data_IF_996971937695
#
_entry.id   IF_996971937695
#
_cell.length_a   1.000
_cell.length_b   1.000
_cell.length_c   1.000
_cell.angle_alpha   90.00
_cell.angle_beta   90.00
_cell.angle_gamma   90.00
#
_symmetry.space_group_name_H-M   'P 1'
#
loop_
_entity.id
_entity.type
_entity.pdbx_description
1 polymer ?
2 non-polymer ?
3 non-polymer ?
4 water ?
#
# COMPACT_ATOMS: atom_id res chain seq x y z
N UNK A 2 -29.28 -4.08 16.16
CA UNK A 2 -27.96 -4.07 16.76
C UNK A 2 -26.89 -3.69 15.75
N UNK A 3 -25.70 -3.38 16.25
CA UNK A 3 -24.57 -3.06 15.40
C UNK A 3 -23.96 -4.38 14.94
N UNK A 4 -23.96 -4.65 13.64
CA UNK A 4 -23.54 -5.95 13.16
C UNK A 4 -22.13 -5.87 12.59
N UNK A 5 -21.27 -6.78 13.04
CA UNK A 5 -19.92 -6.89 12.46
C UNK A 5 -19.72 -8.33 11.98
N UNK A 6 -19.29 -8.47 10.72
CA UNK A 6 -19.01 -9.76 10.13
C UNK A 6 -17.60 -9.72 9.52
N UNK A 7 -16.89 -10.83 9.61
CA UNK A 7 -15.56 -10.93 9.00
C UNK A 7 -15.55 -12.14 8.09
N UNK A 8 -15.30 -11.91 6.81
CA UNK A 8 -15.11 -13.01 5.88
C UNK A 8 -13.64 -13.35 5.85
N UNK A 9 -13.28 -14.61 6.06
CA UNK A 9 -11.86 -14.95 6.30
C UNK A 9 -11.57 -16.38 5.82
N UNK A 10 -10.31 -16.80 5.96
CA UNK A 10 -9.85 -18.15 5.68
C UNK A 10 -8.72 -18.43 6.67
N UNK A 11 -8.83 -19.47 7.49
CA UNK A 11 -8.00 -19.61 8.72
C UNK A 11 -6.46 -19.46 8.57
N UNK A 12 -5.82 -19.90 7.45
CA UNK A 12 -4.36 -19.77 7.46
C UNK A 12 -3.85 -18.45 6.86
N UNK A 13 -4.75 -17.55 6.50
CA UNK A 13 -4.34 -16.33 5.83
C UNK A 13 -3.76 -15.30 6.82
N UNK A 14 -2.48 -14.89 6.64
CA UNK A 14 -1.92 -13.89 7.56
C UNK A 14 -2.68 -12.60 7.46
N UNK A 15 -3.24 -12.31 6.29
CA UNK A 15 -3.99 -11.05 6.12
C UNK A 15 -5.26 -11.03 6.98
N UNK A 16 -5.97 -12.14 7.03
CA UNK A 16 -7.15 -12.26 7.87
C UNK A 16 -6.81 -12.20 9.34
N UNK A 17 -5.69 -12.82 9.70
CA UNK A 17 -5.28 -12.84 11.09
C UNK A 17 -5.11 -11.43 11.62
N UNK A 18 -4.70 -10.53 10.74
CA UNK A 18 -4.55 -9.13 11.13
C UNK A 18 -5.84 -8.55 11.68
N UNK A 19 -6.91 -8.77 10.94
CA UNK A 19 -8.19 -8.22 11.34
C UNK A 19 -8.73 -8.97 12.57
N UNK A 20 -8.46 -10.27 12.67
CA UNK A 20 -8.87 -11.02 13.86
C UNK A 20 -8.23 -10.42 15.11
N UNK A 21 -6.95 -10.11 15.03
CA UNK A 21 -6.27 -9.52 16.18
C UNK A 21 -6.87 -8.17 16.55
N UNK A 22 -7.10 -7.30 15.57
CA UNK A 22 -7.66 -5.97 15.82
C UNK A 22 -9.01 -6.07 16.50
N UNK A 23 -9.87 -6.97 16.00
CA UNK A 23 -11.21 -7.10 16.60
C UNK A 23 -11.15 -7.60 18.04
N UNK A 24 -10.27 -8.56 18.28
CA UNK A 24 -10.08 -9.12 19.62
C UNK A 24 -9.49 -8.11 20.60
N UNK A 25 -8.42 -7.44 20.19
CA UNK A 25 -7.79 -6.43 21.04
C UNK A 25 -8.78 -5.31 21.43
N UNK A 26 -9.67 -4.91 20.51
CA UNK A 26 -10.63 -3.85 20.73
C UNK A 26 -11.85 -4.33 21.57
N UNK A 27 -11.98 -5.64 21.69
CA UNK A 27 -13.15 -6.20 22.38
C UNK A 27 -14.44 -6.02 21.60
N UNK A 28 -14.38 -6.27 20.29
CA UNK A 28 -15.52 -6.16 19.39
C UNK A 28 -16.15 -7.53 19.07
N UNK A 29 -17.42 -7.67 19.38
CA UNK A 29 -18.15 -8.89 19.04
C UNK A 29 -18.43 -8.90 17.53
N UNK A 30 -18.14 -10.02 16.88
CA UNK A 30 -18.39 -10.15 15.46
C UNK A 30 -18.67 -11.60 15.07
N UNK A 31 -19.26 -11.78 13.89
CA UNK A 31 -19.42 -13.13 13.31
C UNK A 31 -18.31 -13.44 12.32
N UNK A 32 -17.59 -14.52 12.60
CA UNK A 32 -16.56 -15.05 11.71
C UNK A 32 -17.17 -16.02 10.70
N UNK A 33 -16.91 -15.79 9.42
CA UNK A 33 -17.39 -16.64 8.34
C UNK A 33 -16.20 -17.17 7.54
N UNK A 34 -16.05 -18.48 7.53
CA UNK A 34 -14.98 -19.13 6.79
C UNK A 34 -15.34 -19.30 5.31
N UNK A 35 -14.47 -18.84 4.42
CA UNK A 35 -14.64 -18.99 3.00
C UNK A 35 -13.81 -20.13 2.45
N UNK A 36 -14.36 -20.77 1.42
CA UNK A 36 -13.65 -21.71 0.56
C UNK A 36 -13.27 -20.95 -0.68
N UNK A 37 -11.99 -20.61 -0.80
CA UNK A 37 -11.58 -19.72 -1.85
C UNK A 37 -11.58 -20.42 -3.20
N UNK A 38 -11.85 -21.70 -3.21
CA UNK A 38 -12.11 -22.43 -4.45
C UNK A 38 -13.59 -22.39 -4.82
N UNK A 39 -14.44 -22.02 -3.87
CA UNK A 39 -15.88 -21.87 -4.09
C UNK A 39 -16.39 -20.64 -3.35
N UNK A 40 -15.95 -19.47 -3.82
CA UNK A 40 -16.22 -18.22 -3.17
C UNK A 40 -17.72 -17.98 -3.11
N UNK A 41 -18.17 -17.57 -1.94
CA UNK A 41 -19.58 -17.31 -1.67
C UNK A 41 -20.12 -16.13 -2.44
N UNK A 42 -21.45 -16.10 -2.65
CA UNK A 42 -21.99 -14.86 -3.23
C UNK A 42 -21.70 -13.61 -2.42
N UNK A 43 -21.69 -13.75 -1.11
CA UNK A 43 -21.43 -12.66 -0.21
C UNK A 43 -20.06 -12.07 -0.49
N UNK A 44 -19.06 -12.94 -0.62
CA UNK A 44 -17.69 -12.48 -0.85
C UNK A 44 -17.60 -11.74 -2.17
N UNK A 45 -18.13 -12.36 -3.23
CA UNK A 45 -18.11 -11.75 -4.57
C UNK A 45 -18.90 -10.42 -4.66
N UNK A 46 -19.93 -10.28 -3.84
CA UNK A 46 -20.73 -9.07 -3.78
C UNK A 46 -20.04 -7.96 -3.01
N UNK A 47 -19.41 -8.34 -1.90
CA UNK A 47 -18.73 -7.40 -1.00
C UNK A 47 -17.32 -6.95 -1.47
N UNK A 48 -16.59 -7.82 -2.16
CA UNK A 48 -15.25 -7.47 -2.70
C UNK A 48 -15.16 -7.84 -4.18
N UNK A 49 -15.93 -7.14 -5.02
CA UNK A 49 -15.91 -7.44 -6.45
C UNK A 49 -14.58 -7.17 -7.13
N UNK A 50 -13.88 -6.13 -6.68
CA UNK A 50 -12.65 -5.72 -7.33
C UNK A 50 -11.55 -6.79 -7.19
N UNK A 51 -11.30 -7.24 -5.97
CA UNK A 51 -10.22 -8.22 -5.69
C UNK A 51 -10.68 -9.68 -5.44
N UNK A 52 -11.93 -9.86 -4.98
CA UNK A 52 -12.47 -11.19 -4.65
C UNK A 52 -11.55 -11.94 -3.67
N UNK A 53 -11.04 -11.19 -2.70
CA UNK A 53 -10.11 -11.72 -1.70
C UNK A 53 -10.68 -11.56 -0.28
N UNK A 54 -10.24 -12.43 0.65
CA UNK A 54 -10.44 -12.20 2.05
C UNK A 54 -9.16 -11.57 2.61
N UNK A 55 -9.22 -10.87 3.75
CA UNK A 55 -10.42 -10.64 4.57
C UNK A 55 -11.33 -9.56 3.99
N UNK A 56 -12.62 -9.63 4.31
CA UNK A 56 -13.53 -8.53 4.16
C UNK A 56 -14.25 -8.31 5.49
N UNK A 57 -14.19 -7.07 5.98
CA UNK A 57 -14.88 -6.66 7.21
C UNK A 57 -16.21 -6.08 6.74
N UNK A 58 -17.32 -6.52 7.31
CA UNK A 58 -18.62 -6.01 6.89
C UNK A 58 -19.32 -5.39 8.11
N UNK A 59 -19.57 -4.10 8.07
CA UNK A 59 -20.07 -3.35 9.23
C UNK A 59 -21.42 -2.78 8.83
N UNK A 60 -22.48 -3.34 9.42
CA UNK A 60 -23.85 -3.02 9.06
C UNK A 60 -24.07 -3.04 7.54
N UNK A 61 -23.55 -4.09 6.89
CA UNK A 61 -23.81 -4.36 5.49
C UNK A 61 -22.86 -3.67 4.53
N UNK A 62 -21.92 -2.89 5.07
CA UNK A 62 -21.02 -2.12 4.23
C UNK A 62 -19.60 -2.71 4.37
N UNK A 63 -18.95 -3.05 3.25
CA UNK A 63 -17.67 -3.77 3.28
C UNK A 63 -16.45 -2.89 3.34
N UNK A 64 -15.43 -3.41 4.02
CA UNK A 64 -14.08 -2.84 4.00
C UNK A 64 -13.11 -3.97 3.65
N UNK A 65 -12.57 -3.89 2.43
CA UNK A 65 -11.57 -4.85 1.95
C UNK A 65 -10.20 -4.22 2.08
N UNK A 66 -9.19 -5.07 2.07
CA UNK A 66 -7.77 -4.78 2.28
C UNK A 66 -7.47 -4.71 3.77
N UNK A 67 -6.74 -5.72 4.23
CA UNK A 67 -6.57 -5.96 5.67
C UNK A 67 -6.15 -4.71 6.50
N UNK A 68 -5.16 -3.98 6.02
CA UNK A 68 -4.65 -2.83 6.79
C UNK A 68 -5.61 -1.68 6.77
N UNK A 69 -6.35 -1.55 5.68
CA UNK A 69 -7.43 -0.55 5.60
C UNK A 69 -8.54 -0.90 6.60
N UNK A 70 -8.93 -2.17 6.69
CA UNK A 70 -9.91 -2.60 7.71
C UNK A 70 -9.40 -2.37 9.15
N UNK A 71 -8.12 -2.58 9.37
CA UNK A 71 -7.62 -2.34 10.71
C UNK A 71 -7.71 -0.86 11.02
N UNK A 72 -7.34 -0.01 10.07
CA UNK A 72 -7.48 1.44 10.28
C UNK A 72 -8.93 1.86 10.49
N UNK A 73 -9.85 1.26 9.74
CA UNK A 73 -11.29 1.54 9.93
C UNK A 73 -11.74 1.16 11.35
N UNK A 74 -11.30 0.01 11.82
CA UNK A 74 -11.55 -0.44 13.20
C UNK A 74 -11.03 0.59 14.23
N UNK A 75 -9.79 1.04 14.04
CA UNK A 75 -9.18 2.03 14.94
C UNK A 75 -9.99 3.32 14.98
N UNK A 76 -10.51 3.73 13.82
CA UNK A 76 -11.18 5.02 13.69
C UNK A 76 -12.61 5.00 14.20
N UNK A 77 -13.26 3.85 14.07
CA UNK A 77 -14.65 3.72 14.51
C UNK A 77 -14.71 3.35 16.00
N UNK A 78 -13.93 2.36 16.43
CA UNK A 78 -13.91 1.97 17.85
C UNK A 78 -12.71 2.62 18.47
N UNK A 79 -12.78 3.95 18.52
CA UNK A 79 -11.61 4.75 18.89
C UNK A 79 -11.47 5.04 20.39
N UNK A 80 -12.41 4.54 21.20
CA UNK A 80 -12.44 4.88 22.62
C UNK A 80 -11.80 3.84 23.53
N UNK A 81 -11.07 2.90 22.95
CA UNK A 81 -10.24 1.99 23.72
C UNK A 81 -9.16 1.37 22.83
N UNK A 82 -8.13 0.83 23.48
CA UNK A 82 -7.09 0.03 22.84
C UNK A 82 -6.61 0.63 21.54
N UNK A 83 -5.93 1.77 21.63
CA UNK A 83 -5.46 2.40 20.39
C UNK A 83 -4.44 1.56 19.68
N UNK A 84 -4.65 1.41 18.38
CA UNK A 84 -3.77 0.54 17.61
C UNK A 84 -2.76 1.34 16.80
N UNK A 85 -3.01 2.64 16.61
CA UNK A 85 -2.04 3.49 15.94
C UNK A 85 -1.67 4.63 16.86
N UNK A 86 -0.46 5.19 16.69
CA UNK A 86 -0.09 6.40 17.43
C UNK A 86 -1.02 7.58 17.20
N UNK A 87 -1.13 8.47 18.20
CA UNK A 87 -1.83 9.73 18.00
C UNK A 87 -0.94 10.87 17.50
N UNK A 88 0.37 10.74 17.60
CA UNK A 88 1.29 11.69 17.01
C UNK A 88 1.38 11.46 15.50
N UNK A 89 1.15 12.48 14.67
CA UNK A 89 1.17 12.27 13.21
C UNK A 89 2.45 11.67 12.68
N UNK A 90 3.61 12.15 13.17
CA UNK A 90 4.87 11.61 12.67
C UNK A 90 5.05 10.13 13.06
N UNK A 91 4.73 9.75 14.29
CA UNK A 91 4.82 8.35 14.69
C UNK A 91 3.83 7.48 13.95
N UNK A 92 2.69 8.06 13.59
CA UNK A 92 1.62 7.37 12.83
C UNK A 92 2.12 7.09 11.41
N UNK A 93 2.79 8.08 10.83
CA UNK A 93 3.40 7.92 9.51
C UNK A 93 4.44 6.82 9.54
N UNK A 94 5.22 6.74 10.62
CA UNK A 94 6.22 5.70 10.67
C UNK A 94 5.60 4.32 10.85
N UNK A 95 4.52 4.22 11.62
CA UNK A 95 3.83 2.94 11.74
C UNK A 95 3.29 2.48 10.40
N UNK A 96 2.70 3.40 9.64
CA UNK A 96 2.19 3.10 8.31
C UNK A 96 3.32 2.66 7.40
N UNK A 97 4.46 3.32 7.53
CA UNK A 97 5.62 2.96 6.70
C UNK A 97 6.09 1.55 6.95
N UNK A 98 6.19 1.16 8.20
CA UNK A 98 6.72 -0.17 8.53
C UNK A 98 5.67 -1.24 8.25
N UNK A 99 4.38 -0.95 8.40
CA UNK A 99 3.35 -1.89 7.98
C UNK A 99 3.38 -2.10 6.47
N UNK A 100 3.62 -1.03 5.72
CA UNK A 100 3.76 -1.15 4.27
C UNK A 100 4.96 -2.03 3.93
N UNK A 101 6.04 -1.85 4.68
CA UNK A 101 7.28 -2.59 4.45
C UNK A 101 7.03 -4.10 4.61
N UNK A 102 6.21 -4.46 5.58
CA UNK A 102 5.84 -5.86 5.79
C UNK A 102 5.16 -6.45 4.56
N UNK A 103 4.22 -5.73 3.99
CA UNK A 103 3.49 -6.21 2.82
C UNK A 103 4.50 -6.54 1.73
N UNK A 104 5.31 -5.56 1.37
CA UNK A 104 6.18 -5.72 0.21
C UNK A 104 7.41 -6.63 0.39
N UNK A 105 7.98 -6.70 1.60
CA UNK A 105 9.13 -7.55 1.82
C UNK A 105 8.73 -8.89 2.42
N UNK A 106 8.19 -8.88 3.61
CA UNK A 106 7.92 -10.12 4.32
C UNK A 106 6.95 -11.02 3.52
N UNK A 107 5.80 -10.49 3.14
CA UNK A 107 4.88 -11.34 2.44
C UNK A 107 5.44 -11.82 1.08
N UNK A 108 5.87 -10.88 0.26
CA UNK A 108 6.29 -11.22 -1.11
C UNK A 108 7.50 -12.14 -1.10
N UNK A 109 8.52 -11.78 -0.31
CA UNK A 109 9.75 -12.59 -0.27
C UNK A 109 9.47 -13.94 0.37
N UNK A 110 8.62 -13.95 1.37
CA UNK A 110 8.26 -15.19 2.04
C UNK A 110 7.62 -16.17 1.10
N UNK A 111 6.77 -15.66 0.21
CA UNK A 111 6.09 -16.49 -0.78
C UNK A 111 7.11 -17.07 -1.75
N UNK A 112 8.11 -16.30 -2.14
CA UNK A 112 9.19 -16.86 -2.99
C UNK A 112 10.01 -17.95 -2.30
N UNK A 113 10.18 -17.88 -0.99
CA UNK A 113 10.95 -18.93 -0.33
C UNK A 113 10.26 -20.31 -0.53
N UNK A 114 8.93 -20.38 -0.58
CA UNK A 114 8.27 -21.71 -0.67
C UNK A 114 7.67 -22.00 -2.05
N UNK A 115 7.84 -21.07 -2.99
CA UNK A 115 7.33 -21.27 -4.36
C UNK A 115 8.42 -21.10 -5.43
N UNK A 116 9.65 -20.77 -5.04
CA UNK A 116 10.74 -20.63 -6.02
C UNK A 116 11.88 -21.60 -5.73
N UNK A 117 12.93 -21.52 -6.54
CA UNK A 117 14.08 -22.43 -6.40
C UNK A 117 15.42 -21.80 -6.79
N UNK A 118 16.49 -22.44 -6.33
CA UNK A 118 17.84 -22.15 -6.78
C UNK A 118 18.36 -20.77 -6.42
N UNK A 119 18.88 -20.08 -7.43
CA UNK A 119 19.44 -18.76 -7.27
C UNK A 119 18.40 -17.70 -6.86
N UNK A 120 17.23 -17.75 -7.48
CA UNK A 120 16.15 -16.82 -7.08
C UNK A 120 15.70 -17.07 -5.62
N UNK A 121 15.46 -18.32 -5.28
CA UNK A 121 15.04 -18.64 -3.92
C UNK A 121 16.14 -18.32 -2.91
N UNK A 122 17.39 -18.40 -3.35
CA UNK A 122 18.53 -18.04 -2.50
C UNK A 122 18.50 -16.56 -2.14
N UNK A 123 18.16 -15.79 -3.16
CA UNK A 123 18.09 -14.33 -3.08
C UNK A 123 17.05 -13.92 -2.05
N UNK A 124 15.88 -14.53 -2.15
CA UNK A 124 14.76 -14.21 -1.28
C UNK A 124 15.08 -14.61 0.13
N UNK A 125 15.74 -15.75 0.32
CA UNK A 125 16.11 -16.15 1.67
C UNK A 125 17.01 -15.07 2.27
N UNK A 126 18.00 -14.63 1.50
CA UNK A 126 18.94 -13.60 1.97
C UNK A 126 18.19 -12.30 2.26
N UNK A 127 17.46 -11.80 1.28
CA UNK A 127 16.70 -10.57 1.47
C UNK A 127 15.68 -10.68 2.60
N UNK A 128 15.04 -11.85 2.73
CA UNK A 128 14.03 -12.06 3.78
C UNK A 128 14.66 -11.90 5.16
N UNK A 129 15.82 -12.54 5.35
CA UNK A 129 16.53 -12.41 6.62
C UNK A 129 16.95 -10.98 6.83
N UNK A 130 17.39 -10.32 5.75
CA UNK A 130 17.74 -8.91 5.83
C UNK A 130 16.58 -8.03 6.30
N UNK A 131 15.40 -8.27 5.74
CA UNK A 131 14.19 -7.57 6.17
C UNK A 131 13.84 -7.83 7.62
N UNK A 132 13.93 -9.09 8.04
CA UNK A 132 13.67 -9.42 9.43
C UNK A 132 14.64 -8.64 10.33
N UNK A 133 15.91 -8.52 9.89
CA UNK A 133 16.93 -7.84 10.69
C UNK A 133 16.64 -6.34 10.76
N UNK A 134 16.17 -5.78 9.67
CA UNK A 134 15.82 -4.37 9.64
C UNK A 134 14.64 -4.13 10.57
N UNK A 135 13.67 -5.04 10.55
CA UNK A 135 12.56 -4.93 11.48
C UNK A 135 13.01 -5.10 12.92
N UNK A 136 13.95 -6.01 13.20
CA UNK A 136 14.48 -6.14 14.56
C UNK A 136 15.08 -4.80 15.03
N UNK A 137 15.74 -4.10 14.11
CA UNK A 137 16.39 -2.83 14.44
C UNK A 137 15.37 -1.80 14.85
N UNK A 138 14.21 -1.81 14.21
CA UNK A 138 13.18 -0.85 14.52
C UNK A 138 12.57 -1.15 15.87
N UNK A 139 12.39 -2.44 16.16
CA UNK A 139 11.84 -2.84 17.43
C UNK A 139 12.76 -2.39 18.56
N UNK A 140 14.04 -2.60 18.36
CA UNK A 140 15.04 -2.30 19.35
C UNK A 140 14.76 -3.07 20.62
N UNK A 141 14.92 -2.42 21.75
CA UNK A 141 14.72 -3.08 23.04
C UNK A 141 13.29 -2.95 23.55
N UNK A 142 12.35 -2.61 22.68
CA UNK A 142 10.97 -2.46 23.12
C UNK A 142 10.25 -3.80 23.25
N UNK A 143 9.21 -3.83 24.08
CA UNK A 143 8.46 -5.05 24.25
C UNK A 143 7.71 -5.40 22.97
N UNK A 144 7.06 -4.40 22.39
CA UNK A 144 6.38 -4.54 21.09
C UNK A 144 6.78 -3.41 20.16
N UNK A 145 6.48 -3.55 18.86
CA UNK A 145 6.74 -2.46 17.93
C UNK A 145 5.95 -1.23 18.37
N UNK A 146 4.81 -1.48 18.99
CA UNK A 146 3.98 -0.41 19.54
C UNK A 146 4.46 0.11 20.90
N UNK A 147 5.55 -0.45 21.40
CA UNK A 147 6.09 -0.09 22.71
C UNK A 147 5.58 -1.01 23.80
N UNK A 148 4.82 -0.47 24.75
CA UNK A 148 4.33 -1.26 25.87
C UNK A 148 3.08 -2.05 25.53
N UNK A 149 2.42 -1.67 24.44
CA UNK A 149 1.25 -2.38 23.95
C UNK A 149 1.42 -2.67 22.49
N UNK A 150 0.69 -3.65 21.97
CA UNK A 150 0.80 -3.96 20.57
C UNK A 150 0.12 -2.86 19.74
N UNK A 151 0.70 -2.57 18.58
CA UNK A 151 0.18 -1.57 17.68
C UNK A 151 0.12 -2.08 16.25
N UNK A 152 -0.02 -1.13 15.34
CA UNK A 152 -0.28 -1.37 13.91
C UNK A 152 0.78 -2.27 13.27
N UNK A 153 2.05 -2.03 13.59
CA UNK A 153 3.10 -2.85 12.99
C UNK A 153 3.07 -4.26 13.56
N UNK A 154 2.86 -4.40 14.87
CA UNK A 154 2.72 -5.74 15.45
C UNK A 154 1.61 -6.55 14.77
N UNK A 155 0.49 -5.89 14.54
CA UNK A 155 -0.68 -6.54 13.94
C UNK A 155 -0.40 -6.89 12.49
N UNK A 156 0.28 -6.00 11.78
CA UNK A 156 0.64 -6.25 10.38
C UNK A 156 1.55 -7.46 10.21
N UNK A 157 2.44 -7.63 11.17
CA UNK A 157 3.62 -8.47 11.04
C UNK A 157 3.52 -9.83 11.76
N UNK A 158 3.02 -9.89 12.99
CA UNK A 158 3.09 -11.14 13.74
C UNK A 158 2.32 -12.32 13.07
N UNK A 159 1.28 -12.05 12.27
CA UNK A 159 0.70 -13.24 11.61
C UNK A 159 1.66 -14.04 10.76
N UNK A 160 2.67 -13.38 10.18
CA UNK A 160 3.61 -14.08 9.30
C UNK A 160 4.50 -15.07 10.10
N UNK A 161 4.64 -14.87 11.41
CA UNK A 161 5.31 -15.88 12.25
C UNK A 161 4.66 -17.25 12.11
N UNK A 162 3.35 -17.27 11.90
CA UNK A 162 2.67 -18.58 11.82
C UNK A 162 3.06 -19.36 10.59
N UNK A 163 3.71 -18.69 9.63
CA UNK A 163 4.19 -19.30 8.42
C UNK A 163 5.69 -19.64 8.50
N UNK A 164 6.29 -19.51 9.68
CA UNK A 164 7.74 -19.67 9.74
C UNK A 164 8.19 -21.11 9.48
N UNK A 165 7.37 -22.10 9.84
CA UNK A 165 7.77 -23.50 9.55
C UNK A 165 7.70 -23.77 8.03
N UNK A 166 6.78 -23.11 7.35
CA UNK A 166 6.77 -23.12 5.91
C UNK A 166 8.05 -22.56 5.36
N UNK A 167 8.43 -21.35 5.78
CA UNK A 167 9.65 -20.73 5.26
C UNK A 167 10.88 -21.57 5.63
N UNK A 168 10.89 -22.09 6.85
CA UNK A 168 12.05 -22.82 7.36
C UNK A 168 12.22 -24.15 6.64
N UNK A 169 11.10 -24.84 6.47
CA UNK A 169 11.13 -26.20 5.93
C UNK A 169 11.42 -26.24 4.42
N UNK A 170 10.63 -25.52 3.63
CA UNK A 170 10.83 -25.47 2.19
C UNK A 170 12.05 -24.63 1.82
N UNK A 171 12.44 -23.71 2.71
CA UNK A 171 13.61 -22.86 2.43
C UNK A 171 14.94 -23.34 3.02
N UNK A 172 14.91 -24.35 3.88
CA UNK A 172 16.09 -24.84 4.61
C UNK A 172 16.74 -23.67 5.32
N UNK A 173 15.90 -22.97 6.09
CA UNK A 173 16.31 -21.84 6.90
C UNK A 173 16.11 -22.13 8.37
N UNK A 174 17.02 -21.58 9.17
CA UNK A 174 16.85 -21.55 10.59
C UNK A 174 16.69 -20.08 11.01
N UNK A 175 15.45 -19.61 11.06
CA UNK A 175 15.21 -18.20 11.33
C UNK A 175 15.58 -17.84 12.79
N UNK A 176 15.25 -18.69 13.76
CA UNK A 176 15.56 -18.34 15.14
C UNK A 176 17.08 -18.24 15.35
N UNK A 177 17.83 -19.06 14.65
CA UNK A 177 19.28 -18.98 14.79
C UNK A 177 19.82 -17.64 14.30
N UNK A 178 19.23 -17.11 13.22
CA UNK A 178 19.70 -15.88 12.59
C UNK A 178 19.09 -14.61 13.19
N UNK A 179 17.87 -14.76 13.69
CA UNK A 179 17.07 -13.63 14.14
C UNK A 179 16.41 -13.93 15.49
N UNK A 180 17.21 -14.15 16.54
CA UNK A 180 16.60 -14.45 17.84
C UNK A 180 15.71 -13.37 18.44
N UNK A 181 16.04 -12.08 18.25
CA UNK A 181 15.22 -10.98 18.79
C UNK A 181 13.81 -11.06 18.15
N UNK A 182 13.75 -11.32 16.85
CA UNK A 182 12.47 -11.39 16.15
C UNK A 182 11.61 -12.53 16.71
N UNK A 183 12.19 -13.72 16.85
CA UNK A 183 11.44 -14.85 17.38
C UNK A 183 10.99 -14.60 18.83
N UNK A 184 11.84 -14.02 19.68
CA UNK A 184 11.41 -13.72 21.05
C UNK A 184 10.23 -12.74 21.06
N UNK A 185 10.25 -11.77 20.15
CA UNK A 185 9.17 -10.79 20.04
C UNK A 185 7.84 -11.50 19.66
N UNK A 186 7.90 -12.36 18.66
CA UNK A 186 6.72 -13.09 18.23
C UNK A 186 6.15 -13.90 19.39
N UNK A 187 7.03 -14.55 20.16
CA UNK A 187 6.57 -15.34 21.30
C UNK A 187 5.95 -14.45 22.39
N UNK A 188 6.45 -13.23 22.57
CA UNK A 188 5.82 -12.29 23.48
C UNK A 188 4.40 -12.00 22.99
N UNK A 189 4.23 -11.72 21.71
CA UNK A 189 2.89 -11.39 21.20
C UNK A 189 1.93 -12.57 21.46
N UNK A 190 2.43 -13.79 21.35
CA UNK A 190 1.57 -14.97 21.45
C UNK A 190 1.06 -15.24 22.85
N UNK A 191 1.57 -14.51 23.83
CA UNK A 191 1.08 -14.63 25.19
C UNK A 191 -0.11 -13.73 25.43
N UNK A 192 -0.41 -12.85 24.48
CA UNK A 192 -1.61 -12.02 24.57
C UNK A 192 -2.78 -12.78 23.97
N UNK A 193 -3.91 -12.75 24.68
CA UNK A 193 -5.10 -13.50 24.27
C UNK A 193 -5.54 -13.11 22.84
N UNK A 194 -5.49 -11.83 22.51
CA UNK A 194 -5.98 -11.35 21.20
C UNK A 194 -5.18 -11.96 20.07
N UNK A 195 -3.92 -12.26 20.33
CA UNK A 195 -3.05 -12.83 19.33
C UNK A 195 -3.12 -14.35 19.35
N UNK A 196 -3.03 -14.91 20.56
CA UNK A 196 -3.09 -16.37 20.72
C UNK A 196 -4.34 -16.96 20.07
N UNK A 197 -5.48 -16.35 20.32
CA UNK A 197 -6.75 -16.85 19.81
C UNK A 197 -6.93 -16.66 18.28
N UNK A 198 -6.10 -15.78 17.69
CA UNK A 198 -6.24 -15.39 16.28
C UNK A 198 -5.30 -16.13 15.35
N UNK A 199 -4.22 -16.68 15.90
CA UNK A 199 -3.15 -17.31 15.13
C UNK A 199 -3.11 -18.82 15.25
N UNK A 200 -3.19 -19.52 14.10
CA UNK A 200 -3.03 -20.97 14.13
C UNK A 200 -1.61 -21.36 14.49
N UNK A 201 -1.46 -22.59 14.97
CA UNK A 201 -0.16 -23.18 15.23
C UNK A 201 0.66 -23.31 13.94
N UNK A 202 1.97 -23.11 14.05
CA UNK A 202 2.88 -23.23 12.91
C UNK A 202 2.78 -24.58 12.17
N UNK A 203 2.61 -25.66 12.91
CA UNK A 203 2.57 -26.95 12.26
C UNK A 203 1.28 -27.14 11.48
N UNK A 204 0.17 -26.63 12.01
CA UNK A 204 -1.09 -26.68 11.28
C UNK A 204 -0.95 -25.90 9.96
N UNK A 205 -0.34 -24.71 9.97
CA UNK A 205 -0.16 -24.01 8.69
C UNK A 205 0.73 -24.77 7.73
N UNK A 206 1.81 -25.33 8.25
CA UNK A 206 2.73 -26.10 7.45
C UNK A 206 2.00 -27.27 6.75
N UNK A 207 1.19 -28.02 7.49
CA UNK A 207 0.57 -29.19 6.89
C UNK A 207 -0.42 -28.76 5.82
N UNK A 208 -1.07 -27.62 6.03
CA UNK A 208 -1.95 -27.07 5.00
C UNK A 208 -1.18 -26.72 3.73
N UNK A 209 0.01 -26.13 3.88
CA UNK A 209 0.76 -25.67 2.71
C UNK A 209 1.38 -26.89 1.99
N UNK A 210 1.71 -27.96 2.70
CA UNK A 210 2.23 -29.15 2.01
C UNK A 210 1.21 -29.57 0.95
N UNK A 211 -0.07 -29.56 1.32
CA UNK A 211 -1.15 -29.99 0.43
C UNK A 211 -1.33 -29.08 -0.78
N UNK A 212 -1.22 -27.76 -0.62
CA UNK A 212 -1.40 -26.86 -1.77
C UNK A 212 -0.14 -26.67 -2.62
N UNK A 213 1.03 -26.84 -2.00
CA UNK A 213 2.27 -26.66 -2.72
C UNK A 213 2.51 -27.81 -3.69
N UNK A 214 2.03 -29.00 -3.33
CA UNK A 214 2.26 -30.19 -4.15
C UNK A 214 1.57 -30.06 -5.51
N UNK A 215 0.62 -29.13 -5.60
CA UNK A 215 -0.10 -28.85 -6.83
C UNK A 215 0.53 -27.65 -7.56
N UNK A 216 1.80 -27.40 -7.26
CA UNK A 216 2.57 -26.32 -7.89
C UNK A 216 3.98 -26.78 -8.29
N UNK A 217 4.72 -27.39 -7.49
N UNK B 4 11.49 24.59 7.73
CA UNK B 4 10.62 23.71 8.48
C UNK B 4 10.16 22.58 7.54
N UNK B 5 9.95 22.86 6.27
CA UNK B 5 9.44 21.84 5.30
C UNK B 5 10.27 21.79 4.02
N UNK B 6 10.80 20.60 3.73
CA UNK B 6 11.62 20.34 2.56
C UNK B 6 11.01 19.12 1.83
N UNK B 7 11.02 19.17 0.50
CA UNK B 7 10.61 18.05 -0.36
C UNK B 7 11.74 17.62 -1.29
N UNK B 8 12.16 16.36 -1.16
CA UNK B 8 13.12 15.72 -2.09
C UNK B 8 12.28 15.06 -3.20
N UNK B 9 12.53 15.41 -4.46
CA UNK B 9 11.66 15.00 -5.56
C UNK B 9 12.45 14.90 -6.86
N UNK B 10 11.76 14.48 -7.92
CA UNK B 10 12.32 14.40 -9.28
C UNK B 10 11.14 14.73 -10.19
N UNK B 11 11.31 15.76 -11.02
CA UNK B 11 10.15 16.46 -11.63
C UNK B 11 9.13 15.57 -12.40
N UNK B 12 9.55 14.50 -13.12
CA UNK B 12 8.51 13.75 -13.87
C UNK B 12 7.88 12.60 -13.11
N UNK B 13 8.25 12.44 -11.85
CA UNK B 13 7.75 11.32 -11.07
C UNK B 13 6.31 11.56 -10.61
N UNK B 14 5.37 10.69 -10.98
CA UNK B 14 4.00 10.89 -10.53
C UNK B 14 3.87 10.84 -9.02
N UNK B 15 4.77 10.12 -8.37
CA UNK B 15 4.69 9.92 -6.93
C UNK B 15 5.03 11.24 -6.24
N UNK B 16 5.99 11.98 -6.76
CA UNK B 16 6.34 13.27 -6.17
C UNK B 16 5.27 14.31 -6.40
N UNK B 17 4.65 14.22 -7.57
CA UNK B 17 3.57 15.12 -7.93
C UNK B 17 2.45 15.06 -6.91
N UNK B 18 2.18 13.87 -6.35
CA UNK B 18 1.13 13.74 -5.31
C UNK B 18 1.40 14.67 -4.15
N UNK B 19 2.66 14.66 -3.69
CA UNK B 19 3.04 15.45 -2.49
C UNK B 19 3.02 16.93 -2.86
N UNK B 20 3.46 17.27 -4.09
CA UNK B 20 3.39 18.67 -4.53
C UNK B 20 1.94 19.21 -4.49
N UNK B 21 0.98 18.43 -4.99
CA UNK B 21 -0.44 18.83 -4.93
C UNK B 21 -0.93 19.05 -3.50
N UNK B 22 -0.57 18.12 -2.60
CA UNK B 22 -0.99 18.19 -1.19
C UNK B 22 -0.43 19.42 -0.53
N UNK B 23 0.84 19.72 -0.77
CA UNK B 23 1.43 20.92 -0.20
C UNK B 23 0.76 22.18 -0.75
N UNK B 24 0.52 22.23 -2.06
CA UNK B 24 -0.14 23.43 -2.64
C UNK B 24 -1.58 23.63 -2.15
N UNK B 25 -2.33 22.52 -2.07
CA UNK B 25 -3.69 22.56 -1.53
C UNK B 25 -3.75 23.17 -0.14
N UNK B 26 -2.73 22.91 0.68
CA UNK B 26 -2.74 23.38 2.07
C UNK B 26 -2.10 24.75 2.23
N UNK B 27 -1.50 25.25 1.17
CA UNK B 27 -0.80 26.52 1.23
C UNK B 27 0.45 26.47 2.08
N UNK B 28 1.17 25.35 2.06
CA UNK B 28 2.36 25.21 2.88
C UNK B 28 3.60 25.67 2.12
N UNK B 29 4.36 26.56 2.72
CA UNK B 29 5.61 26.99 2.13
C UNK B 29 6.68 25.96 2.41
N UNK B 30 7.45 25.63 1.37
CA UNK B 30 8.51 24.62 1.48
C UNK B 30 9.61 24.80 0.44
N UNK B 31 10.76 24.17 0.72
CA UNK B 31 11.87 24.14 -0.20
C UNK B 31 11.80 22.86 -1.03
N UNK B 32 11.77 23.00 -2.36
CA UNK B 32 11.85 21.86 -3.25
C UNK B 32 13.29 21.56 -3.63
N UNK B 33 13.72 20.30 -3.51
CA UNK B 33 15.05 19.89 -3.91
C UNK B 33 14.98 18.78 -4.95
N UNK B 34 15.57 19.03 -6.12
CA UNK B 34 15.61 18.07 -7.23
C UNK B 34 16.74 17.08 -7.04
N UNK B 35 16.40 15.79 -7.03
CA UNK B 35 17.40 14.71 -6.99
C UNK B 35 17.72 14.13 -8.36
N UNK B 36 18.99 13.78 -8.51
CA UNK B 36 19.45 12.97 -9.63
C UNK B 36 19.49 11.53 -9.17
N UNK B 37 18.59 10.70 -9.65
CA UNK B 37 18.46 9.37 -9.09
C UNK B 37 19.60 8.45 -9.53
N UNK B 38 20.43 8.93 -10.47
CA UNK B 38 21.66 8.20 -10.78
C UNK B 38 22.83 8.67 -9.93
N UNK B 39 22.63 9.72 -9.13
CA UNK B 39 23.66 10.20 -8.24
C UNK B 39 23.01 10.74 -6.97
N UNK B 40 22.44 9.83 -6.22
CA UNK B 40 21.58 10.18 -5.10
C UNK B 40 22.36 10.96 -4.05
N UNK B 41 21.74 12.01 -3.53
CA UNK B 41 22.40 12.93 -2.59
C UNK B 41 22.64 12.24 -1.25
N UNK B 42 23.60 12.77 -0.48
CA UNK B 42 23.75 12.14 0.84
C UNK B 42 22.48 12.36 1.70
N UNK B 43 21.79 13.48 1.49
CA UNK B 43 20.58 13.75 2.24
C UNK B 43 19.50 12.71 1.88
N UNK B 44 19.37 12.38 0.61
CA UNK B 44 18.37 11.36 0.27
C UNK B 44 18.71 10.03 0.94
N UNK B 45 19.98 9.64 0.90
CA UNK B 45 20.38 8.34 1.43
C UNK B 45 20.25 8.33 2.95
N UNK B 46 20.44 9.49 3.55
CA UNK B 46 20.25 9.67 4.99
C UNK B 46 18.77 9.55 5.41
N UNK B 47 17.91 10.15 4.59
CA UNK B 47 16.50 10.36 4.97
C UNK B 47 15.57 9.20 4.58
N UNK B 48 15.87 8.50 3.49
CA UNK B 48 15.16 7.31 3.11
C UNK B 48 16.14 6.17 2.87
N UNK B 49 16.81 5.71 3.93
CA UNK B 49 17.73 4.59 3.74
C UNK B 49 17.10 3.28 3.31
N UNK B 50 15.85 3.08 3.69
CA UNK B 50 15.20 1.83 3.47
C UNK B 50 14.93 1.65 1.98
N UNK B 51 14.27 2.60 1.34
CA UNK B 51 13.97 2.47 -0.10
C UNK B 51 14.85 3.32 -1.04
N UNK B 52 15.45 4.40 -0.53
CA UNK B 52 16.31 5.27 -1.32
C UNK B 52 15.58 5.83 -2.54
N UNK B 53 14.30 6.16 -2.35
CA UNK B 53 13.43 6.72 -3.39
C UNK B 53 12.92 8.11 -3.03
N UNK B 54 12.57 8.89 -4.06
CA UNK B 54 11.74 10.09 -3.85
C UNK B 54 10.27 9.73 -4.12
N UNK B 55 9.33 10.54 -3.61
CA UNK B 55 9.50 11.75 -2.78
C UNK B 55 9.84 11.44 -1.34
N UNK B 56 10.57 12.35 -0.70
CA UNK B 56 10.72 12.35 0.76
C UNK B 56 10.34 13.72 1.30
N UNK B 57 9.33 13.75 2.16
CA UNK B 57 8.96 14.99 2.86
C UNK B 57 9.77 15.07 4.14
N UNK B 58 10.37 16.23 4.40
CA UNK B 58 11.20 16.37 5.57
C UNK B 58 10.66 17.56 6.38
N UNK B 59 10.14 17.23 7.54
CA UNK B 59 9.46 18.23 8.39
C UNK B 59 10.27 18.41 9.65
N UNK B 60 10.89 19.59 9.76
CA UNK B 60 11.79 19.87 10.86
C UNK B 60 12.88 18.82 11.01
N UNK B 61 13.46 18.42 9.89
CA UNK B 61 14.54 17.47 9.88
C UNK B 61 14.11 16.03 9.95
N UNK B 62 12.81 15.74 10.00
CA UNK B 62 12.34 14.37 10.14
C UNK B 62 11.65 13.91 8.86
N UNK B 63 12.10 12.78 8.30
CA UNK B 63 11.61 12.34 6.99
C UNK B 63 10.31 11.54 7.01
N UNK B 64 9.46 11.78 6.02
CA UNK B 64 8.31 10.93 5.76
C UNK B 64 8.42 10.48 4.30
N UNK B 65 8.70 9.19 4.12
CA UNK B 65 8.75 8.56 2.78
C UNK B 65 7.47 7.79 2.48
N UNK B 66 7.27 7.46 1.19
CA UNK B 66 6.07 6.87 0.58
C UNK B 66 5.02 7.95 0.40
N UNK B 67 4.83 8.28 -0.88
CA UNK B 67 4.00 9.42 -1.26
C UNK B 67 2.64 9.48 -0.56
N UNK B 68 1.86 8.42 -0.55
CA UNK B 68 0.53 8.52 0.05
C UNK B 68 0.58 8.61 1.57
N UNK B 69 1.63 8.08 2.19
CA UNK B 69 1.81 8.23 3.62
C UNK B 69 2.14 9.70 3.91
N UNK B 70 2.95 10.29 3.05
CA UNK B 70 3.27 11.70 3.20
C UNK B 70 2.03 12.59 3.01
N UNK B 71 1.17 12.24 2.06
CA UNK B 71 -0.07 13.03 1.85
C UNK B 71 -0.93 12.94 3.08
N UNK B 72 -1.06 11.77 3.68
CA UNK B 72 -1.84 11.65 4.90
C UNK B 72 -1.25 12.42 6.06
N UNK B 73 0.08 12.40 6.18
CA UNK B 73 0.79 13.21 7.19
C UNK B 73 0.41 14.70 7.04
N UNK B 74 0.48 15.21 5.83
CA UNK B 74 0.14 16.61 5.52
C UNK B 74 -1.30 16.88 5.92
N UNK B 75 -2.23 15.99 5.57
CA UNK B 75 -3.63 16.16 5.97
C UNK B 75 -3.81 16.25 7.48
N UNK B 76 -3.07 15.44 8.24
CA UNK B 76 -3.28 15.32 9.68
C UNK B 76 -2.66 16.48 10.45
N UNK B 77 -1.52 16.98 9.97
CA UNK B 77 -0.79 18.05 10.67
C UNK B 77 -1.45 19.39 10.36
N UNK B 78 -1.65 19.67 9.07
CA UNK B 78 -2.34 20.91 8.66
C UNK B 78 -3.84 20.67 8.38
N UNK B 79 -4.58 20.42 9.46
CA UNK B 79 -5.88 19.74 9.46
C UNK B 79 -7.14 20.66 9.45
N UNK B 80 -6.97 21.97 9.45
CA UNK B 80 -8.13 22.88 9.61
C UNK B 80 -8.46 23.72 8.36
N UNK B 81 -7.98 23.26 7.20
CA UNK B 81 -8.22 23.91 5.93
C UNK B 81 -8.10 22.83 4.86
N UNK B 82 -8.88 22.95 3.77
CA UNK B 82 -8.70 22.10 2.58
C UNK B 82 -8.51 20.62 2.92
N UNK B 83 -9.52 19.99 3.52
CA UNK B 83 -9.45 18.55 3.79
C UNK B 83 -9.20 17.76 2.53
N UNK B 84 -8.23 16.85 2.59
CA UNK B 84 -7.85 15.96 1.48
C UNK B 84 -8.49 14.60 1.66
N UNK B 85 -8.94 14.32 2.87
CA UNK B 85 -9.68 13.08 3.10
C UNK B 85 -10.99 13.37 3.84
N UNK B 86 -11.99 12.48 3.68
CA UNK B 86 -13.29 12.60 4.33
C UNK B 86 -13.15 12.50 5.84
N UNK B 87 -14.07 13.05 6.62
CA UNK B 87 -14.02 12.82 8.07
C UNK B 87 -14.69 11.51 8.44
N UNK B 88 -15.64 11.08 7.62
CA UNK B 88 -16.38 9.86 7.86
C UNK B 88 -15.48 8.62 7.69
N UNK B 89 -15.38 7.77 8.72
CA UNK B 89 -14.48 6.59 8.61
C UNK B 89 -14.77 5.67 7.43
N UNK B 90 -16.02 5.40 7.10
CA UNK B 90 -16.29 4.52 5.96
C UNK B 90 -15.84 5.16 4.64
N UNK B 91 -16.18 6.43 4.43
CA UNK B 91 -15.76 7.12 3.21
C UNK B 91 -14.21 7.19 3.13
N UNK B 92 -13.56 7.32 4.29
CA UNK B 92 -12.10 7.36 4.35
C UNK B 92 -11.51 6.02 3.92
N UNK B 93 -12.17 4.95 4.35
CA UNK B 93 -11.71 3.62 4.00
C UNK B 93 -11.84 3.39 2.51
N UNK B 94 -12.91 3.90 1.91
CA UNK B 94 -13.10 3.76 0.47
C UNK B 94 -12.07 4.55 -0.32
N UNK B 95 -11.72 5.74 0.17
CA UNK B 95 -10.71 6.57 -0.46
C UNK B 95 -9.36 5.83 -0.40
N UNK B 96 -9.04 5.29 0.75
CA UNK B 96 -7.80 4.53 0.87
C UNK B 96 -7.82 3.31 -0.06
N UNK B 97 -8.98 2.66 -0.15
CA UNK B 97 -9.10 1.49 -1.04
C UNK B 97 -8.79 1.84 -2.51
N UNK B 98 -9.32 2.92 -3.00
CA UNK B 98 -9.14 3.25 -4.40
C UNK B 98 -7.77 3.86 -4.66
N UNK B 99 -7.20 4.59 -3.69
CA UNK B 99 -5.80 5.02 -3.81
C UNK B 99 -4.88 3.80 -3.88
N UNK B 100 -5.15 2.79 -3.05
CA UNK B 100 -4.41 1.54 -3.10
C UNK B 100 -4.49 0.87 -4.48
N UNK B 101 -5.69 0.84 -5.05
CA UNK B 101 -5.92 0.28 -6.37
C UNK B 101 -5.05 0.98 -7.40
N UNK B 102 -4.98 2.30 -7.31
CA UNK B 102 -4.10 3.06 -8.21
C UNK B 102 -2.63 2.67 -8.03
N UNK B 103 -2.19 2.52 -6.79
CA UNK B 103 -0.83 2.12 -6.50
C UNK B 103 -0.45 0.75 -7.06
N UNK B 104 -1.37 -0.20 -6.99
CA UNK B 104 -1.14 -1.52 -7.58
C UNK B 104 -0.99 -1.47 -9.10
N UNK B 105 -1.88 -0.72 -9.76
CA UNK B 105 -2.08 -0.86 -11.19
C UNK B 105 -1.29 0.10 -12.11
N UNK B 106 -1.40 1.40 -11.87
CA UNK B 106 -1.19 2.33 -12.96
C UNK B 106 0.29 2.44 -13.32
N UNK B 107 1.14 2.67 -12.33
CA UNK B 107 2.55 2.87 -12.65
C UNK B 107 3.12 1.68 -13.42
N UNK B 108 2.91 0.48 -12.91
CA UNK B 108 3.63 -0.68 -13.46
C UNK B 108 3.11 -1.10 -14.84
N UNK B 109 1.80 -1.01 -15.04
CA UNK B 109 1.23 -1.34 -16.35
C UNK B 109 1.64 -0.28 -17.36
N UNK B 110 1.56 0.99 -16.95
CA UNK B 110 2.05 2.08 -17.79
C UNK B 110 3.49 1.88 -18.21
N UNK B 111 4.36 1.52 -17.27
CA UNK B 111 5.76 1.28 -17.60
C UNK B 111 5.92 0.17 -18.66
N UNK B 112 5.20 -0.92 -18.50
CA UNK B 112 5.28 -2.01 -19.46
C UNK B 112 4.83 -1.56 -20.85
N UNK B 113 3.90 -0.62 -20.93
CA UNK B 113 3.42 -0.17 -22.25
C UNK B 113 4.56 0.42 -23.09
N UNK B 114 5.51 1.14 -22.48
CA UNK B 114 6.57 1.77 -23.29
C UNK B 114 7.92 1.05 -23.24
N UNK B 115 7.99 -0.04 -22.48
CA UNK B 115 9.25 -0.77 -22.38
C UNK B 115 9.16 -2.23 -22.81
N UNK B 116 8.01 -2.70 -23.24
CA UNK B 116 7.91 -4.09 -23.73
C UNK B 116 7.47 -4.14 -25.17
N UNK B 117 7.34 -5.37 -25.68
CA UNK B 117 6.94 -5.62 -27.05
C UNK B 117 6.02 -6.83 -27.10
N UNK B 118 5.43 -7.07 -28.28
CA UNK B 118 4.74 -8.32 -28.52
C UNK B 118 3.47 -8.46 -27.70
N UNK B 119 3.18 -9.68 -27.30
CA UNK B 119 1.95 -9.97 -26.57
C UNK B 119 1.96 -9.31 -25.20
N UNK B 120 3.13 -9.24 -24.57
CA UNK B 120 3.28 -8.63 -23.25
C UNK B 120 2.82 -7.18 -23.28
N UNK B 121 3.21 -6.48 -24.32
CA UNK B 121 2.82 -5.08 -24.48
C UNK B 121 1.30 -4.99 -24.67
N UNK B 122 0.71 -5.88 -25.47
CA UNK B 122 -0.72 -5.73 -25.74
C UNK B 122 -1.56 -6.12 -24.51
N UNK B 123 -1.08 -7.09 -23.74
CA UNK B 123 -1.68 -7.48 -22.49
C UNK B 123 -1.61 -6.32 -21.49
N UNK B 124 -0.47 -5.64 -21.44
CA UNK B 124 -0.35 -4.47 -20.54
C UNK B 124 -1.35 -3.39 -20.93
N UNK B 125 -1.42 -3.10 -22.22
CA UNK B 125 -2.38 -2.13 -22.70
C UNK B 125 -3.80 -2.48 -22.27
N UNK B 126 -4.17 -3.75 -22.44
CA UNK B 126 -5.53 -4.19 -22.18
C UNK B 126 -5.87 -4.06 -20.70
N UNK B 127 -4.94 -4.49 -19.85
CA UNK B 127 -5.16 -4.41 -18.40
C UNK B 127 -5.20 -2.94 -17.95
N UNK B 128 -4.36 -2.12 -18.57
CA UNK B 128 -4.28 -0.68 -18.24
C UNK B 128 -5.63 0.00 -18.52
N UNK B 129 -6.19 -0.23 -19.68
CA UNK B 129 -7.51 0.35 -20.03
C UNK B 129 -8.62 -0.20 -19.13
N UNK B 130 -8.55 -1.48 -18.82
CA UNK B 130 -9.50 -2.08 -17.87
C UNK B 130 -9.49 -1.39 -16.51
N UNK B 131 -8.30 -1.03 -16.05
CA UNK B 131 -8.15 -0.33 -14.76
C UNK B 131 -8.72 1.10 -14.84
N UNK B 132 -8.41 1.82 -15.90
CA UNK B 132 -8.94 3.12 -16.10
C UNK B 132 -10.48 3.07 -16.14
N UNK B 133 -11.05 2.04 -16.76
CA UNK B 133 -12.51 1.97 -16.89
C UNK B 133 -13.14 1.70 -15.52
N UNK B 134 -12.51 0.85 -14.74
CA UNK B 134 -12.99 0.58 -13.38
C UNK B 134 -12.99 1.86 -12.55
N UNK B 135 -11.96 2.68 -12.73
CA UNK B 135 -11.90 3.98 -12.08
C UNK B 135 -12.96 4.97 -12.58
N UNK B 136 -13.22 4.99 -13.90
CA UNK B 136 -14.32 5.80 -14.43
C UNK B 136 -15.64 5.43 -13.76
N UNK B 137 -15.79 4.14 -13.47
CA UNK B 137 -17.04 3.64 -12.89
C UNK B 137 -17.19 4.13 -11.48
N UNK B 138 -16.10 4.08 -10.73
CA UNK B 138 -16.08 4.62 -9.38
C UNK B 138 -16.32 6.14 -9.35
N UNK B 139 -15.76 6.88 -10.29
CA UNK B 139 -15.99 8.31 -10.36
C UNK B 139 -17.48 8.58 -10.52
N UNK B 140 -18.15 7.82 -11.37
CA UNK B 140 -19.55 8.08 -11.66
C UNK B 140 -19.82 9.43 -12.29
N UNK B 141 -20.85 10.12 -11.78
CA UNK B 141 -21.19 11.44 -12.28
C UNK B 141 -20.59 12.56 -11.45
N UNK B 142 -19.72 12.22 -10.48
CA UNK B 142 -19.04 13.20 -9.61
C UNK B 142 -18.02 14.05 -10.38
N UNK B 143 -17.86 15.31 -9.96
CA UNK B 143 -16.89 16.23 -10.56
C UNK B 143 -15.47 15.66 -10.39
N UNK B 144 -15.17 15.29 -9.15
CA UNK B 144 -13.91 14.67 -8.76
C UNK B 144 -14.14 13.35 -8.01
N UNK B 145 -13.10 12.53 -7.87
CA UNK B 145 -13.24 11.33 -7.05
C UNK B 145 -13.66 11.70 -5.62
N UNK B 146 -13.19 12.86 -5.18
CA UNK B 146 -13.49 13.33 -3.84
C UNK B 146 -14.83 14.03 -3.74
N UNK B 147 -15.57 14.08 -4.85
CA UNK B 147 -16.88 14.73 -4.89
C UNK B 147 -16.87 16.11 -5.52
N UNK B 148 -17.17 17.16 -4.76
CA UNK B 148 -17.20 18.53 -5.33
C UNK B 148 -15.84 19.19 -5.30
N UNK B 149 -14.91 18.65 -4.50
CA UNK B 149 -13.52 19.12 -4.47
C UNK B 149 -12.57 17.95 -4.64
N UNK B 150 -11.30 18.22 -4.95
CA UNK B 150 -10.36 17.13 -5.09
C UNK B 150 -10.01 16.56 -3.72
N UNK B 151 -9.85 15.25 -3.72
CA UNK B 151 -9.49 14.51 -2.53
C UNK B 151 -8.38 13.51 -2.81
N UNK B 152 -8.22 12.58 -1.86
CA UNK B 152 -7.11 11.64 -1.81
C UNK B 152 -6.95 10.84 -3.08
N UNK B 153 -8.06 10.36 -3.60
CA UNK B 153 -7.96 9.53 -4.81
C UNK B 153 -7.57 10.39 -6.02
N UNK B 154 -8.14 11.60 -6.14
CA UNK B 154 -7.70 12.48 -7.22
C UNK B 154 -6.19 12.73 -7.16
N UNK B 155 -5.71 13.02 -5.95
CA UNK B 155 -4.29 13.30 -5.76
C UNK B 155 -3.43 12.06 -6.11
N UNK B 156 -3.90 10.89 -5.70
CA UNK B 156 -3.20 9.66 -6.00
C UNK B 156 -3.07 9.40 -7.49
N UNK B 157 -4.12 9.76 -8.24
CA UNK B 157 -4.28 9.30 -9.62
C UNK B 157 -3.96 10.33 -10.71
N UNK B 158 -4.36 11.58 -10.55
CA UNK B 158 -4.20 12.51 -11.65
C UNK B 158 -2.72 12.69 -12.11
N UNK B 159 -1.71 12.55 -11.22
CA UNK B 159 -0.36 12.69 -11.77
C UNK B 159 -0.06 11.77 -12.95
N UNK B 160 -0.68 10.59 -12.97
CA UNK B 160 -0.38 9.64 -14.07
C UNK B 160 -0.87 10.16 -15.43
N UNK B 161 -1.81 11.07 -15.42
CA UNK B 161 -2.25 11.69 -16.66
C UNK B 161 -1.09 12.40 -17.36
N UNK B 162 -0.10 12.93 -16.62
CA UNK B 162 1.02 13.60 -17.27
C UNK B 162 1.86 12.65 -18.15
N UNK B 163 1.69 11.33 -17.99
CA UNK B 163 2.40 10.31 -18.76
C UNK B 163 1.58 9.77 -19.94
N UNK B 164 0.37 10.27 -20.16
CA UNK B 164 -0.50 9.62 -21.15
C UNK B 164 0.01 9.76 -22.59
N UNK B 165 0.79 10.79 -22.91
CA UNK B 165 1.33 10.82 -24.32
C UNK B 165 2.40 9.75 -24.50
N UNK B 166 3.12 9.44 -23.43
CA UNK B 166 4.05 8.33 -23.44
C UNK B 166 3.31 7.02 -23.76
N UNK B 167 2.28 6.74 -22.98
CA UNK B 167 1.51 5.51 -23.17
C UNK B 167 0.83 5.47 -24.56
N UNK B 168 0.30 6.60 -24.99
CA UNK B 168 -0.45 6.68 -26.25
C UNK B 168 0.50 6.44 -27.41
N UNK B 169 1.66 7.09 -27.37
CA UNK B 169 2.55 7.06 -28.52
C UNK B 169 3.25 5.71 -28.65
N UNK B 170 3.85 5.22 -27.57
CA UNK B 170 4.61 3.98 -27.64
C UNK B 170 3.71 2.75 -27.56
N UNK B 171 2.49 2.93 -27.03
CA UNK B 171 1.54 1.85 -26.94
C UNK B 171 0.66 1.75 -28.19
N UNK B 172 0.66 2.78 -29.02
CA UNK B 172 -0.31 2.85 -30.11
C UNK B 172 -1.70 2.67 -29.59
N UNK B 173 -2.08 3.54 -28.69
CA UNK B 173 -3.49 3.54 -28.35
C UNK B 173 -4.02 4.89 -28.01
N UNK B 174 -5.33 4.99 -28.16
CA UNK B 174 -5.99 6.26 -28.08
C UNK B 174 -6.79 6.25 -26.82
N UNK B 175 -6.19 6.71 -25.75
CA UNK B 175 -6.87 6.72 -24.49
C UNK B 175 -8.03 7.70 -24.49
N UNK B 176 -7.89 8.74 -25.29
CA UNK B 176 -8.91 9.78 -25.42
C UNK B 176 -10.21 9.17 -25.96
N UNK B 177 -10.09 8.21 -26.86
CA UNK B 177 -11.27 7.59 -27.45
C UNK B 177 -11.79 6.45 -26.59
N UNK B 178 -10.89 5.70 -25.96
CA UNK B 178 -11.30 4.52 -25.19
C UNK B 178 -11.85 4.92 -23.82
N UNK B 179 -11.31 5.99 -23.25
CA UNK B 179 -11.66 6.40 -21.88
C UNK B 179 -11.96 7.91 -21.80
N UNK B 180 -12.97 8.39 -22.54
CA UNK B 180 -13.23 9.83 -22.56
C UNK B 180 -13.68 10.43 -21.22
N UNK B 181 -14.39 9.64 -20.41
CA UNK B 181 -14.78 10.16 -19.13
C UNK B 181 -13.55 10.38 -18.25
N UNK B 182 -12.61 9.44 -18.28
CA UNK B 182 -11.37 9.60 -17.53
C UNK B 182 -10.61 10.88 -17.95
N UNK B 183 -10.41 11.06 -19.26
CA UNK B 183 -9.67 12.23 -19.73
C UNK B 183 -10.39 13.53 -19.39
N UNK B 184 -11.73 13.57 -19.50
CA UNK B 184 -12.44 14.79 -19.11
C UNK B 184 -12.26 15.13 -17.62
N UNK B 185 -12.33 14.10 -16.77
CA UNK B 185 -12.00 14.26 -15.34
C UNK B 185 -10.59 14.83 -15.10
N UNK B 186 -9.58 14.28 -15.76
CA UNK B 186 -8.23 14.77 -15.58
C UNK B 186 -8.14 16.25 -15.99
N UNK B 187 -8.81 16.62 -17.09
CA UNK B 187 -8.78 18.01 -17.53
C UNK B 187 -9.49 18.93 -16.52
N UNK B 188 -10.53 18.44 -15.83
CA UNK B 188 -11.17 19.21 -14.76
C UNK B 188 -10.17 19.45 -13.63
N UNK B 189 -9.42 18.43 -13.26
CA UNK B 189 -8.43 18.58 -12.20
C UNK B 189 -7.37 19.65 -12.52
N UNK B 190 -6.96 19.71 -13.78
CA UNK B 190 -5.86 20.54 -14.25
C UNK B 190 -6.28 22.02 -14.24
N UNK B 191 -7.58 22.26 -14.05
CA UNK B 191 -8.07 23.63 -13.87
C UNK B 191 -7.96 24.16 -12.42
N UNK B 192 -7.62 23.29 -11.47
CA UNK B 192 -7.35 23.72 -10.12
C UNK B 192 -5.90 24.19 -10.05
N UNK B 193 -5.67 25.32 -9.40
CA UNK B 193 -4.35 25.87 -9.34
C UNK B 193 -3.34 24.91 -8.66
N UNK B 194 -3.76 24.21 -7.63
CA UNK B 194 -2.84 23.33 -6.90
C UNK B 194 -2.33 22.19 -7.78
N UNK B 195 -3.18 21.77 -8.70
CA UNK B 195 -2.83 20.67 -9.59
C UNK B 195 -2.00 21.16 -10.79
N UNK B 196 -2.48 22.23 -11.41
CA UNK B 196 -1.82 22.85 -12.56
C UNK B 196 -0.37 23.22 -12.31
N UNK B 197 -0.08 23.77 -11.15
CA UNK B 197 1.31 24.14 -10.81
C UNK B 197 2.19 22.94 -10.41
N UNK B 198 1.58 21.81 -10.05
CA UNK B 198 2.31 20.64 -9.60
C UNK B 198 2.62 19.64 -10.72
N UNK B 199 1.84 19.72 -11.78
CA UNK B 199 1.93 18.74 -12.85
C UNK B 199 2.65 19.28 -14.09
N UNK B 200 3.77 18.62 -14.51
CA UNK B 200 4.38 19.03 -15.78
C UNK B 200 3.50 18.77 -16.98
N UNK B 201 3.63 19.54 -18.06
CA UNK B 201 2.94 19.28 -19.33
C UNK B 201 3.18 17.85 -19.82
N UNK B 202 2.18 17.21 -20.40
CA UNK B 202 2.38 15.91 -21.02
C UNK B 202 3.56 15.89 -22.01
N UNK B 203 3.74 17.00 -22.73
CA UNK B 203 4.74 17.05 -23.81
C UNK B 203 6.14 16.98 -23.20
N UNK B 204 6.32 17.62 -22.05
CA UNK B 204 7.60 17.59 -21.36
C UNK B 204 7.89 16.17 -20.90
N UNK B 205 6.91 15.49 -20.29
CA UNK B 205 7.16 14.13 -19.85
C UNK B 205 7.44 13.24 -21.09
N UNK B 206 6.69 13.46 -22.15
CA UNK B 206 6.88 12.65 -23.35
C UNK B 206 8.33 12.81 -23.88
N UNK B 207 8.83 14.05 -23.98
CA UNK B 207 10.17 14.23 -24.53
C UNK B 207 11.26 13.67 -23.60
N UNK B 208 11.04 13.73 -22.29
CA UNK B 208 11.93 13.08 -21.33
C UNK B 208 12.04 11.60 -21.63
N UNK B 209 10.91 10.94 -21.83
CA UNK B 209 10.94 9.51 -22.08
C UNK B 209 11.49 9.19 -23.48
N UNK B 210 11.19 10.04 -24.47
CA UNK B 210 11.72 9.85 -25.83
C UNK B 210 13.23 9.68 -25.77
N UNK B 211 13.93 10.52 -25.02
CA UNK B 211 15.39 10.45 -25.04
C UNK B 211 15.93 9.25 -24.31
N UNK B 212 15.21 8.78 -23.28
CA UNK B 212 15.52 7.53 -22.61
C UNK B 212 15.29 6.33 -23.51
N UNK B 213 14.11 6.27 -24.10
CA UNK B 213 13.69 5.05 -24.79
C UNK B 213 14.50 4.78 -26.06
N UNK B 214 14.96 5.85 -26.73
CA UNK B 214 15.70 5.62 -27.96
C UNK B 214 17.05 4.95 -27.72
N UNK B 215 17.50 4.90 -26.48
CA UNK B 215 18.77 4.23 -26.14
C UNK B 215 18.59 2.75 -25.76
N UNK B 216 17.36 2.36 -25.47
CA UNK B 216 17.02 0.99 -25.08
C UNK B 216 17.03 -0.01 -26.24
N UNK B 217 17.50 -1.23 -25.97
CA UNK B 217 17.29 -2.39 -26.85
C UNK B 217 16.23 -3.23 -26.15
N UNK B 218 15.02 -3.16 -26.69
CA UNK B 218 13.86 -3.73 -26.03
C UNK B 218 13.71 -5.21 -26.31
N UNK B 219 13.64 -5.67 -27.45
X LIG C 1 -4.32 -9.43 0.30
X LIG C 1 -5.34 -10.50 0.72
X LIG C 1 -5.02 -11.88 0.17
X LIG C 1 -3.97 -12.12 -0.45
X LIG C 1 -5.08 -7.64 2.01
X LIG C 1 -6.13 -7.99 2.56
X LIG C 1 -4.15 -7.08 2.64
X LIG C 1 -3.83 -6.98 0.08
X LIG C 1 -4.81 -7.98 0.56
X LIG C 1 -5.98 -12.80 0.34
X LIG C 1 -6.01 -14.17 -0.16
X LIG C 1 -6.08 -15.07 1.05
X LIG C 1 -5.68 -16.74 0.66
X LIG C 1 -3.95 -16.62 0.30
X LIG C 1 -7.23 -14.40 -1.02
X LIG C 1 -8.38 -14.21 -0.61
X LIG C 1 -6.99 -14.82 -2.27
X LIG C 1 -8.06 -15.16 -3.18
X LIG C 1 -7.73 -16.33 -4.04
X LIG C 1 -8.49 -16.57 -5.01
X LIG C 1 -6.73 -17.03 -3.76
X LIG D 1 7.39 4.89 -5.07
X LIG D 1 8.37 6.03 -5.30
X LIG D 1 9.20 5.77 -6.55
X LIG D 1 8.95 4.83 -7.31
X LIG D 1 5.91 6.09 -3.34
X LIG D 1 6.50 7.14 -3.00
X LIG D 1 4.65 6.00 -3.44
X LIG D 1 5.98 3.65 -3.39
X LIG D 1 6.76 4.88 -3.65
X LIG D 1 10.19 6.63 -6.77
X LIG D 1 11.10 6.55 -7.91
X LIG D 1 10.88 7.84 -8.63
X LIG D 1 11.67 7.85 -10.19
X LIG D 1 10.93 6.53 -11.08
X LIG D 1 12.50 6.49 -7.35
X LIG D 1 12.86 7.35 -6.54
X LIG D 1 13.26 5.48 -7.78
X LIG D 1 14.65 5.42 -7.32
X LIG D 1 15.60 4.82 -8.31
X LIG D 1 16.73 4.51 -7.90
X LIG D 1 15.19 4.67 -9.49
X LIG E 1 -6.87 -1.75 -25.66
X LIG E 1 -6.46 -0.91 -26.45
X LIG E 1 -8.06 -1.55 -24.81
X LIG E 1 -6.32 -3.11 -25.42
#
# INVERSE_FOLDING_TARGET
MTDEVVLLDFWPSPFGMRVRIALAEKGIEYEYKEEDLRNKSPLLLQMNPVHKKIPVLIHNGKPISESLIAVQYIEEVWNDRNPLLPSDPYQRAQARFWADYVDIKIHDLGKKIWTSKGEEKEAAKKEFIEALKLLEEQLGDKTYFGGDNIGFVDIALVPFYTWFKVYETFGSLNIENECPRFVAWAKRCLQKESVAKSLPDQHKVYEFVVEIRKKLVIE
MTDEVVLLDFWPSPFGMRVRIALAEKGIEYEYKEEDLRNKSPLLLQMNPVHKKIPVLIHNGKPISESLIAVQYIEEVWNDRNPLLPSDPYQRAQARFWADYVDIKIHDLGKKIWTSKGEEKEAAKKEFIEALKLLEEQLGDKTYFGGDNIGFVDIALVPFYTWFKVYETFGSLNIENECPRFVAWAKRCLQKESVAKSLPDQHKVYEFVVEIRKKLVIE
GS8 CB1 CG1 CD1 OE1 C1 O11 O12 N1 CA1 N2 CA2 CB2 SG2 O13 C2 O2 N3 CA3 C3 O32 O31
GS8 CB1 CG1 CD1 OE1 C1 O11 O12 N1 CA1 N2 CA2 CB2 SG2 O13 C2 O2 N3 CA3 C3 O32 O31
ACN C O C1 C2
#
